data_IF_925586015849
#
_entry.id   IF_925586015849
#
_cell.length_a   1.000
_cell.length_b   1.000
_cell.length_c   1.000
_cell.angle_alpha   90.00
_cell.angle_beta   90.00
_cell.angle_gamma   90.00
#
_symmetry.space_group_name_H-M   'P 1'
#
loop_
_entity.id
_entity.type
_entity.pdbx_description
1 polymer ?
#
# COMPACT_ATOMS: atom_id res chain seq x y z
N UNK A 1 -16.39 2.40 10.73
CA UNK A 1 -15.66 1.19 11.31
C UNK A 1 -16.42 0.18 11.83
N UNK A 2 -17.52 0.52 12.93
CA UNK A 2 -18.17 -0.81 14.11
C UNK A 2 -19.74 -1.53 12.89
N UNK A 3 -20.19 -0.52 12.36
CA UNK A 3 -21.21 -0.95 10.97
C UNK A 3 -20.50 -2.41 10.53
N UNK A 4 -19.48 -1.70 9.66
CA UNK A 4 -19.11 -2.41 8.47
C UNK A 4 -18.44 -4.16 9.00
N UNK A 5 -18.18 -4.05 10.43
CA UNK A 5 -17.59 -4.87 11.23
C UNK A 5 -18.84 -5.79 11.60
N UNK A 6 -19.99 -4.85 12.34
CA UNK A 6 -21.43 -5.93 12.80
C UNK A 6 -21.30 -6.38 11.83
N UNK A 7 -21.55 -6.31 10.47
CA UNK A 7 -22.32 -7.09 9.11
C UNK A 7 -21.21 -8.25 8.93
N UNK A 8 -20.08 -8.16 9.38
CA UNK A 8 -19.15 -9.58 9.52
C UNK A 8 -19.34 -10.20 10.15
N UNK A 9 -20.08 -9.70 11.69
CA UNK A 9 -19.93 -10.57 12.64
C UNK A 9 -21.11 -11.04 12.33
N UNK A 10 -22.39 -10.48 11.84
CA UNK A 10 -23.94 -11.18 11.40
C UNK A 10 -23.42 -12.20 10.28
N UNK A 11 -22.83 -12.13 9.77
CA UNK A 11 -22.33 -13.33 8.79
C UNK A 11 -22.04 -14.58 9.15
N UNK A 12 -20.68 -14.69 10.27
CA UNK A 12 -20.38 -14.93 11.34
C UNK A 12 -21.37 -15.83 12.32
N UNK A 13 -22.41 -15.22 12.71
CA UNK A 13 -23.42 -15.82 13.51
C UNK A 13 -23.85 -16.87 12.39
N UNK A 14 -24.14 -16.42 11.33
CA UNK A 14 -25.25 -17.36 10.85
C UNK A 14 -24.28 -18.46 10.02
N UNK A 15 -22.63 -18.69 10.11
CA UNK A 15 -22.61 -19.59 9.03
C UNK A 15 -22.42 -20.90 10.16
N UNK A 16 -22.69 -21.95 9.52
CA UNK A 16 -22.85 -23.31 9.46
C UNK A 16 -21.44 -24.20 10.01
N UNK A 17 -20.44 -23.68 9.15
CA UNK A 17 -19.26 -24.69 9.39
C UNK A 17 -19.58 -25.54 8.00
N UNK A 18 -20.68 -25.41 7.26
CA UNK A 18 -20.18 -26.57 5.81
C UNK A 18 -19.71 -26.48 4.54
N UNK A 19 -19.05 -25.38 4.43
CA UNK A 19 -18.25 -24.80 3.85
C UNK A 19 -17.25 -24.11 4.03
N UNK A 20 -15.78 -23.99 3.25
CA UNK A 20 -15.16 -23.28 3.78
C UNK A 20 -15.54 -21.35 3.16
N UNK A 21 -15.37 -20.34 3.86
CA UNK A 21 -15.64 -19.28 3.56
C UNK A 21 -14.18 -18.21 3.30
N UNK A 22 -14.73 -17.39 2.20
CA UNK A 22 -13.67 -16.37 1.92
C UNK A 22 -14.94 -14.66 2.43
N UNK A 23 -14.19 -14.28 3.43
CA UNK A 23 -14.95 -12.95 3.54
C UNK A 23 -13.75 -11.37 3.44
N UNK A 24 -14.00 -10.40 2.69
CA UNK A 24 -13.72 -9.56 2.43
C UNK A 24 -14.05 -8.31 3.57
N UNK A 25 -13.57 -7.97 4.23
CA UNK A 25 -14.11 -6.63 5.47
C UNK A 25 -13.39 -5.20 5.10
N UNK A 26 -14.23 -4.26 4.54
CA UNK A 26 -13.64 -3.62 3.81
C UNK A 26 -13.46 -1.81 4.21
N UNK A 27 -13.17 -1.77 5.18
CA UNK A 27 -13.81 -0.24 6.25
C UNK A 27 -12.90 0.83 5.20
N UNK A 28 -13.44 1.89 5.01
CA UNK A 28 -13.51 2.84 4.98
C UNK A 28 -12.47 4.05 5.43
N UNK A 29 -12.09 3.76 6.94
CA UNK A 29 -11.37 4.41 7.56
C UNK A 29 -9.98 3.53 7.43
N UNK A 30 -8.51 4.36 7.42
CA UNK A 30 -8.47 5.48 7.75
C UNK A 30 -8.39 6.80 6.61
N UNK A 31 -9.25 6.44 5.60
CA UNK A 31 -9.68 7.51 4.75
C UNK A 31 -9.83 8.78 5.32
N UNK A 32 -9.14 9.38 4.23
CA UNK A 32 -9.40 11.39 4.94
C UNK A 32 -11.05 11.28 3.53
N UNK A 33 -11.58 12.27 4.53
CA UNK A 33 -13.00 13.07 4.21
C UNK A 33 -13.21 13.82 3.03
N UNK A 34 -12.90 13.29 1.90
CA UNK A 34 -12.85 14.46 0.91
C UNK A 34 -13.84 15.17 0.93
N UNK A 35 -15.41 15.02 1.23
CA UNK A 35 -16.36 16.45 1.34
C UNK A 35 -16.25 16.94 2.23
N UNK A 36 -15.53 16.69 3.61
CA UNK A 36 -15.23 17.39 5.04
C UNK A 36 -13.90 18.15 4.19
N UNK A 37 -13.07 17.70 3.90
CA UNK A 37 -11.42 17.89 3.98
C UNK A 37 -10.68 17.91 5.71
N UNK A 38 -11.34 16.87 5.94
CA UNK A 38 -10.39 16.38 7.01
C UNK A 38 -10.19 14.56 7.21
N UNK A 39 -9.63 14.41 8.26
CA UNK A 39 -9.90 13.11 9.26
C UNK A 39 -10.84 13.00 9.77
N UNK A 40 -11.70 12.08 10.21
CA UNK A 40 -12.72 12.32 11.03
C UNK A 40 -12.55 11.13 12.29
N UNK A 41 -12.04 11.14 13.12
CA UNK A 41 -11.33 10.40 14.28
C UNK A 41 -12.89 10.13 15.00
N UNK A 42 -12.84 9.01 16.14
CA UNK A 42 -14.02 8.86 17.08
C UNK A 42 -13.30 10.15 17.71
N UNK A 43 -14.90 10.62 18.44
CA UNK A 43 -15.21 11.67 19.32
C UNK A 43 -13.89 11.34 20.73
N UNK A 44 -13.48 12.31 21.09
CA UNK A 44 -11.63 12.62 21.82
C UNK A 44 -10.84 12.31 21.20
N UNK A 45 -10.60 12.23 20.03
CA UNK A 45 -9.38 11.61 19.29
C UNK A 45 -8.42 12.54 19.41
N UNK A 46 -8.20 14.00 19.07
CA UNK A 46 -7.95 14.85 19.04
C UNK A 46 -7.25 14.85 20.43
N UNK A 47 -8.01 14.69 21.54
CA UNK A 47 -7.53 15.16 23.15
C UNK A 47 -6.24 13.78 23.41
N UNK A 48 -7.10 13.14 23.23
CA UNK A 48 -6.10 11.61 22.96
C UNK A 48 -5.02 11.45 22.54
N UNK A 49 -4.68 11.51 21.50
CA UNK A 49 -3.54 11.31 20.12
C UNK A 49 -2.71 13.07 20.40
N UNK A 50 -3.36 14.10 21.33
CA UNK A 50 -2.49 15.32 21.54
C UNK A 50 -0.74 15.68 21.28
N UNK A 51 -0.47 14.85 22.03
CA UNK A 51 0.87 14.23 21.96
C UNK A 51 1.35 13.13 21.07
N UNK A 52 1.03 13.09 19.94
CA UNK A 52 1.79 11.70 19.08
C UNK A 52 3.03 12.62 18.61
N UNK A 53 3.68 11.72 18.12
CA UNK A 53 5.17 11.42 17.94
C UNK A 53 4.87 11.56 16.26
N UNK A 54 5.19 12.60 15.24
CA UNK A 54 5.25 12.78 13.94
C UNK A 54 6.06 11.86 13.37
N UNK A 55 6.10 11.13 12.35
CA UNK A 55 7.07 10.79 10.86
C UNK A 55 7.64 12.00 10.95
N UNK A 56 9.22 11.35 10.24
CA UNK A 56 10.08 12.64 10.42
C UNK A 56 9.68 13.39 8.85
N UNK A 57 9.76 12.31 7.99
CA UNK A 57 9.22 13.01 6.76
C UNK A 57 7.91 13.94 6.76
N UNK A 58 6.99 14.00 7.51
CA UNK A 58 5.84 14.60 7.67
C UNK A 58 6.42 16.28 8.13
N UNK A 59 7.48 15.26 9.62
CA UNK A 59 7.89 17.17 9.88
C UNK A 59 8.41 17.88 8.98
N UNK A 60 9.46 17.06 8.40
CA UNK A 60 10.43 17.82 7.40
C UNK A 60 10.00 18.53 6.47
N UNK A 61 8.83 17.96 6.15
CA UNK A 61 8.17 18.52 4.29
C UNK A 61 7.26 19.54 4.98
N UNK A 62 6.58 18.88 6.48
CA UNK A 62 5.14 20.35 6.42
C UNK A 62 3.87 19.38 5.82
N UNK A 63 2.90 20.02 5.55
CA UNK A 63 1.79 18.96 5.22
C UNK A 63 0.63 19.80 6.12
N UNK A 64 -0.49 19.13 6.61
CA UNK A 64 -1.75 19.05 7.27
C UNK A 64 -1.21 18.17 8.54
N UNK A 65 -0.45 17.26 8.63
CA UNK A 65 -0.11 16.46 9.37
C UNK A 65 -0.39 16.89 11.03
N UNK A 66 -0.24 18.22 11.48
CA UNK A 66 -0.20 18.45 12.56
C UNK A 66 -1.63 18.80 13.00
N UNK A 67 -2.69 18.78 12.38
CA UNK A 67 -3.72 19.16 12.68
C UNK A 67 -4.95 17.64 12.73
N UNK A 68 -4.49 17.31 11.28
CA UNK A 68 -5.09 16.10 11.07
C UNK A 68 -4.81 14.35 11.69
N UNK A 69 -3.41 14.34 12.16
CA UNK A 69 -2.71 13.33 12.46
C UNK A 69 -3.16 12.64 13.72
N UNK A 70 -3.92 12.94 14.57
CA UNK A 70 -4.71 12.85 15.63
C UNK A 70 -6.41 12.16 15.59
N UNK A 71 -6.30 12.81 14.71
CA UNK A 71 -8.02 12.19 14.15
C UNK A 71 -7.46 10.76 13.43
N UNK A 72 -6.30 10.71 12.33
CA UNK A 72 -6.66 9.28 11.87
C UNK A 72 -5.58 7.93 13.03
N UNK A 73 -4.92 8.86 13.64
CA UNK A 73 -4.65 7.81 15.21
C UNK A 73 -5.56 7.33 15.75
N UNK A 74 -6.64 8.08 15.72
CA UNK A 74 -8.34 7.45 16.37
C UNK A 74 -9.25 6.82 15.06
N UNK A 75 -8.88 6.31 13.96
CA UNK A 75 -9.48 5.91 13.09
C UNK A 75 -8.61 4.39 12.94
N UNK A 76 -7.55 4.43 13.14
CA UNK A 76 -6.26 3.10 13.27
C UNK A 76 -6.81 2.59 14.41
N UNK A 77 -6.78 3.40 15.68
CA UNK A 77 -7.46 2.61 16.97
C UNK A 77 -8.65 2.07 16.60
N UNK A 78 -9.52 2.58 15.87
CA UNK A 78 -11.11 1.94 16.30
C UNK A 78 -10.85 0.92 15.21
N UNK A 79 -9.91 0.87 14.22
CA UNK A 79 -9.75 -0.92 13.42
C UNK A 79 -9.45 -1.54 13.75
N UNK A 80 -8.26 -1.45 14.97
CA UNK A 80 -7.38 -2.35 15.57
C UNK A 80 -8.77 -2.93 16.58
N UNK A 81 -9.70 -2.11 17.35
CA UNK A 81 -10.87 -2.54 18.08
C UNK A 81 -11.33 -3.41 17.76
N UNK A 82 -11.64 -3.38 16.03
CA UNK A 82 -12.83 -3.63 14.93
C UNK A 82 -12.15 -5.35 14.85
N UNK A 83 -10.97 -5.04 14.25
CA UNK A 83 -10.14 -6.61 13.98
C UNK A 83 -9.99 -7.11 15.15
N UNK A 84 -10.03 -6.70 16.49
CA UNK A 84 -10.13 -7.43 17.50
C UNK A 84 -11.40 -8.12 17.76
N UNK A 85 -12.58 -7.70 17.87
CA UNK A 85 -13.98 -8.25 17.48
C UNK A 85 -14.13 -9.57 16.54
N UNK A 86 -13.68 -9.38 15.72
CA UNK A 86 -13.28 -10.50 14.59
C UNK A 86 -12.91 -11.86 14.90
N UNK A 87 -11.74 -11.39 15.38
CA UNK A 87 -10.83 -12.40 16.06
C UNK A 87 -11.32 -13.13 17.17
N UNK A 88 -12.30 -12.55 18.04
CA UNK A 88 -12.80 -13.16 19.62
C UNK A 88 -13.72 -13.76 18.96
N UNK A 89 -14.55 -12.89 17.99
CA UNK A 89 -15.80 -14.17 17.41
C UNK A 89 -15.22 -15.58 16.63
N UNK A 90 -13.90 -15.35 15.87
CA UNK A 90 -13.57 -16.55 15.56
C UNK A 90 -13.69 -17.50 16.02
N UNK A 91 -12.44 -17.16 17.61
CA UNK A 91 -11.78 -18.18 18.52
C UNK A 91 -12.98 -18.69 19.09
N UNK A 92 -14.38 -17.64 19.70
CA UNK A 92 -15.44 -18.61 20.00
C UNK A 92 -15.80 -19.22 19.65
N UNK A 93 -15.94 -18.99 17.92
CA UNK A 93 -16.83 -20.62 17.39
C UNK A 93 -15.67 -21.21 16.81
N UNK A 94 -14.50 -21.48 17.47
CA UNK A 94 -13.46 -22.21 17.80
C UNK A 94 -12.68 -22.88 16.25
N UNK A 95 -12.57 -21.96 15.35
CA UNK A 95 -12.11 -21.63 14.26
C UNK A 95 -11.43 -20.75 13.53
N UNK A 96 -10.81 -20.10 14.53
CA UNK A 96 -9.60 -19.03 14.59
C UNK A 96 -8.72 -20.28 13.96
N UNK A 97 -8.16 -21.02 14.15
CA UNK A 97 -6.53 -21.47 13.76
C UNK A 97 -7.15 -22.62 12.24
N UNK A 98 -8.18 -22.42 11.89
CA UNK A 98 -8.67 -22.70 10.63
C UNK A 98 -8.59 -21.89 10.07
N UNK A 99 -7.99 -20.68 10.20
CA UNK A 99 -8.74 -19.18 9.46
C UNK A 99 -7.70 -18.52 9.12
N UNK A 100 -7.05 -17.96 7.86
CA UNK A 100 -6.01 -17.39 7.43
C UNK A 100 -6.70 -15.98 7.66
N UNK A 101 -5.83 -14.84 8.27
CA UNK A 101 -6.20 -13.18 8.69
C UNK A 101 -5.30 -12.67 7.78
N UNK A 102 -5.58 -11.61 6.65
CA UNK A 102 -4.72 -10.68 6.00
C UNK A 102 -5.52 -9.72 6.41
N UNK A 103 -4.59 -8.79 7.16
CA UNK A 103 -4.68 -7.30 7.48
C UNK A 103 -3.75 -6.39 6.54
N UNK A 104 -4.38 -5.63 5.54
CA UNK A 104 -3.34 -4.82 4.76
C UNK A 104 -4.42 -3.27 4.83
N UNK A 105 -3.41 -2.32 4.21
CA UNK A 105 -4.04 -1.35 3.79
C UNK A 105 -4.26 -1.12 2.07
N UNK A 106 -5.00 -0.32 1.17
CA UNK A 106 -4.70 -0.34 -0.27
C UNK A 106 -3.68 0.63 -1.16
N UNK A 107 -3.55 1.75 0.43
CA UNK A 107 -2.14 2.83 -0.04
C UNK A 107 -2.70 3.63 1.45
N UNK A 108 -1.23 4.74 1.28
CA UNK A 108 -1.02 4.83 2.53
C UNK A 108 -1.70 6.61 2.19
N UNK A 109 -0.44 7.37 3.38
CA UNK A 109 -0.97 8.62 2.91
C UNK A 109 0.27 9.54 3.38
N UNK A 110 0.29 10.72 2.89
CA UNK A 110 1.74 11.64 2.89
C UNK A 110 0.91 13.06 3.62
N UNK A 111 -0.36 12.97 3.99
CA UNK A 111 -0.70 14.33 4.59
C UNK A 111 -0.46 15.46 3.66
N UNK A 112 -0.68 15.86 2.71
CA UNK A 112 -0.32 16.98 1.58
C UNK A 112 1.05 17.22 1.69
N UNK A 113 2.08 16.38 2.29
CA UNK A 113 3.54 16.64 1.58
C UNK A 113 4.28 16.45 0.61
N UNK A 114 3.19 15.93 -0.42
CA UNK A 114 3.73 15.25 -1.31
C UNK A 114 2.90 15.87 -2.87
N UNK A 115 2.40 16.97 -2.32
CA UNK A 115 1.17 18.05 -3.96
C UNK A 115 2.73 18.61 -4.28
N UNK A 116 2.80 18.19 -5.15
CA UNK A 116 3.39 19.19 -6.72
C UNK A 116 2.11 19.39 -7.24
N UNK A 117 1.90 19.02 -7.93
CA UNK A 117 0.84 19.07 -8.69
C UNK A 117 -0.58 19.76 -8.73
N UNK A 118 -0.90 20.20 -7.76
CA UNK A 118 -1.70 21.03 -6.85
C UNK A 118 -2.82 21.54 -8.55
N UNK A 119 -2.15 22.42 -9.33
CA UNK A 119 -2.73 23.14 -10.35
C UNK A 119 -3.05 21.86 -11.32
N UNK A 120 -2.42 20.44 -11.72
CA UNK A 120 -3.70 19.94 -12.65
C UNK A 120 -4.45 19.36 -12.31
N UNK A 121 -5.17 18.95 -11.39
CA UNK A 121 -6.42 18.13 -11.20
C UNK A 121 -6.86 19.07 -10.07
N UNK A 122 -5.74 19.63 -9.27
CA UNK A 122 -7.06 20.56 -7.99
C UNK A 122 -6.75 19.69 -6.79
N UNK A 123 -6.31 18.54 -6.78
CA UNK A 123 -6.84 18.07 -5.22
C UNK A 123 -6.28 16.43 -5.61
N UNK A 124 -4.61 16.52 -5.44
CA UNK A 124 -3.78 15.60 -5.32
C UNK A 124 -3.71 15.46 -3.80
N UNK A 125 -4.38 15.68 -3.32
CA UNK A 125 -4.41 15.76 -1.84
C UNK A 125 -3.20 15.21 -0.57
N UNK A 126 -3.73 13.77 -0.45
CA UNK A 126 -2.58 12.67 0.86
C UNK A 126 -2.27 12.04 0.06
N UNK A 127 -2.71 10.95 -0.98
CA UNK A 127 -2.58 9.51 -1.23
C UNK A 127 -1.27 9.15 -3.00
N UNK A 128 -1.79 10.14 -3.58
CA UNK A 128 -1.53 10.19 -4.94
C UNK A 128 0.03 10.42 -5.74
N UNK A 129 0.44 9.84 -4.74
CA UNK A 129 2.06 9.59 -4.63
C UNK A 129 2.97 8.55 -5.02
N UNK A 130 4.27 7.94 -5.50
CA UNK A 130 4.81 7.14 -5.36
C UNK A 130 6.26 7.26 -4.81
N UNK A 131 5.62 7.91 -3.73
CA UNK A 131 6.72 7.89 -2.57
C UNK A 131 6.21 6.98 -1.35
N UNK A 132 7.14 6.43 -0.38
CA UNK A 132 7.17 5.24 0.54
C UNK A 132 5.87 5.49 1.13
N UNK A 133 5.58 6.80 1.80
CA UNK A 133 4.18 7.16 2.57
C UNK A 133 3.08 6.59 2.01
N UNK A 134 3.00 6.81 0.62
CA UNK A 134 1.64 6.50 -0.14
C UNK A 134 1.78 4.83 -0.48
N UNK A 135 3.04 3.94 -1.07
CA UNK A 135 3.48 3.29 -1.37
C UNK A 135 3.33 1.37 -0.14
N UNK A 136 3.83 2.29 0.87
CA UNK A 136 4.35 1.15 1.83
C UNK A 136 3.04 1.18 3.03
N UNK A 137 2.14 0.07 2.73
CA UNK A 137 1.41 -0.13 3.64
C UNK A 137 1.47 -1.10 4.38
N UNK A 138 0.88 -0.89 5.54
CA UNK A 138 0.73 -2.46 6.52
C UNK A 138 -0.02 -3.86 5.87
N UNK A 139 0.97 -4.36 6.59
CA UNK A 139 0.61 -6.39 6.24
C UNK A 139 1.13 -7.08 7.10
N UNK A 140 -0.13 -7.81 7.82
CA UNK A 140 -0.22 -8.93 8.40
C UNK A 140 -0.87 -9.98 7.82
N UNK A 141 -0.43 -11.45 7.94
CA UNK A 141 -0.67 -12.16 7.87
C UNK A 141 -0.53 -13.40 8.82
N UNK A 142 -1.44 -14.09 9.16
CA UNK A 142 -1.48 -14.81 10.46
C UNK A 142 -2.64 -16.35 9.80
N UNK A 143 -2.02 -17.04 10.58
CA UNK A 143 -3.04 -18.52 10.06
C UNK A 143 -2.59 -19.22 8.95
N UNK A 144 -3.21 -20.45 8.92
CA UNK A 144 -2.24 -21.80 8.04
C UNK A 144 -1.30 -21.85 7.58
N UNK A 145 -0.22 -21.69 6.80
CA UNK A 145 1.24 -21.46 6.93
C UNK A 145 1.83 -20.38 7.01
N UNK A 146 1.17 -19.27 7.56
CA UNK A 146 1.55 -17.72 7.95
C UNK A 146 1.55 -18.23 9.82
N UNK A 147 2.26 -18.84 10.46
CA UNK A 147 2.65 -19.52 11.71
C UNK A 147 4.11 -18.45 12.03
N UNK A 148 4.08 -18.39 13.41
CA UNK A 148 5.18 -18.38 14.23
C UNK A 148 5.79 -17.17 14.46
N UNK A 149 5.41 -16.29 13.87
CA UNK A 149 5.60 -14.81 14.55
C UNK A 149 7.05 -14.70 13.74
N UNK A 150 7.17 -13.52 13.17
CA UNK A 150 8.04 -12.29 12.36
C UNK A 150 8.25 -11.72 11.56
N UNK A 151 9.27 -11.10 10.95
CA UNK A 151 8.83 -9.91 9.81
C UNK A 151 9.91 -10.58 8.94
N UNK A 152 9.12 -10.16 7.60
CA UNK A 152 9.42 -10.64 6.57
C UNK A 152 9.95 -9.20 5.58
N UNK A 153 11.08 -8.81 5.28
CA UNK A 153 11.73 -8.13 4.72
C UNK A 153 11.80 -7.85 3.53
N UNK A 154 12.00 -9.07 2.49
CA UNK A 154 11.66 -8.36 1.40
C UNK A 154 10.23 -7.92 1.00
N UNK A 155 10.65 -6.81 -0.42
CA UNK A 155 9.54 -6.13 -0.65
C UNK A 155 8.77 -7.31 -1.73
N UNK A 156 7.05 -7.03 -1.30
CA UNK A 156 5.50 -7.83 -1.26
C UNK A 156 5.09 -6.35 -2.34
N UNK A 157 4.35 -7.28 -3.57
CA UNK A 157 3.65 -6.24 -4.03
C UNK A 157 1.99 -6.69 -3.31
N UNK A 158 1.16 -5.46 -3.18
CA UNK A 158 -0.12 -6.10 -3.33
C UNK A 158 -0.62 -6.80 -4.67
N UNK A 159 -0.38 -6.40 -5.49
CA UNK A 159 -0.71 -7.34 -6.87
C UNK A 159 -0.70 -8.94 -6.82
N UNK A 160 0.11 -9.44 -5.38
CA UNK A 160 0.44 -10.78 -5.17
C UNK A 160 -0.60 -11.22 -4.24
N UNK A 161 -1.93 -10.41 -3.84
CA UNK A 161 -2.82 -10.75 -2.94
C UNK A 161 -4.00 -11.50 -3.80
N UNK A 162 -4.54 -11.90 -4.48
CA UNK A 162 -5.00 -12.66 -5.26
C UNK A 162 -4.22 -14.01 -5.59
N UNK A 163 -3.17 -14.08 -5.97
CA UNK A 163 -2.47 -14.93 -6.10
C UNK A 163 -2.01 -15.98 -5.06
N UNK A 164 -2.20 -15.14 -3.57
CA UNK A 164 -2.30 -15.26 -2.46
C UNK A 164 -3.29 -16.26 -1.40
N UNK A 165 -4.48 -15.88 -1.86
CA UNK A 165 -5.78 -15.90 -1.69
C UNK A 165 -6.16 -16.89 -2.39
N UNK A 166 -6.05 -17.61 -3.10
CA UNK A 166 -5.93 -19.25 -4.33
C UNK A 166 -5.74 -19.79 -3.94
N UNK A 167 -3.65 -19.27 -3.64
CA UNK A 167 -3.32 -20.63 -2.93
C UNK A 167 -3.23 -21.00 -1.92
N UNK A 168 -3.49 -20.22 -0.70
CA UNK A 168 -4.50 -20.36 0.55
C UNK A 168 -5.76 -21.10 0.31
N UNK A 169 -6.63 -21.15 -0.71
CA UNK A 169 -7.18 -21.95 -0.89
C UNK A 169 -7.36 -23.15 -1.71
N UNK A 170 -5.98 -23.59 -2.31
CA UNK A 170 -5.80 -24.75 -3.06
C UNK A 170 -6.05 -24.52 -4.57
N UNK A 171 -6.10 -23.88 -5.32
CA UNK A 171 -6.33 -23.53 -6.20
C UNK A 171 -5.18 -23.00 -6.86
N UNK A 172 -5.32 -23.64 -8.12
CA UNK A 172 -3.64 -23.41 -8.94
C UNK A 172 -4.19 -22.15 -10.13
N UNK A 173 -3.59 -21.65 -10.14
CA UNK A 173 -3.68 -19.88 -11.25
C UNK A 173 -3.21 -19.99 -11.98
N UNK A 174 -2.07 -21.18 -12.58
CA UNK A 174 -1.18 -20.81 -13.54
C UNK A 174 -0.39 -19.20 -13.78
N UNK A 175 -0.07 -18.94 -14.91
CA UNK A 175 0.46 -17.31 -14.99
C UNK A 175 0.16 -16.36 -15.14
N UNK A 176 -1.57 -16.46 -15.43
CA UNK A 176 -2.17 -15.58 -15.97
C UNK A 176 -2.21 -14.14 -15.06
N UNK A 177 -1.83 -14.73 -14.04
CA UNK A 177 -1.93 -13.15 -12.79
C UNK A 177 -0.77 -12.94 -12.13
N UNK A 178 -0.40 -11.66 -12.73
CA UNK A 178 0.55 -10.85 -12.38
C UNK A 178 1.14 -10.85 -10.81
N UNK A 179 1.79 -10.60 -10.49
CA UNK A 179 2.38 -10.73 -8.66
C UNK A 179 2.79 -12.14 -8.12
N UNK A 180 3.08 -11.81 -6.90
CA UNK A 180 3.97 -12.76 -6.44
C UNK A 180 2.50 -13.16 -5.26
N UNK A 181 2.79 -15.13 -4.99
CA UNK A 181 2.30 -15.69 -3.84
C UNK A 181 3.18 -15.10 -2.59
N UNK A 182 2.67 -14.83 -1.23
CA UNK A 182 3.11 -14.11 -0.55
C UNK A 182 3.89 -15.49 0.57
N UNK A 183 3.29 -16.91 0.30
CA UNK A 183 3.70 -17.65 1.11
C UNK A 183 5.18 -18.08 0.17
N UNK A 184 5.07 -18.25 -1.10
CA UNK A 184 6.30 -18.37 -1.32
C UNK A 184 7.31 -17.62 -1.45
N UNK A 185 7.21 -16.04 -1.04
CA UNK A 185 8.43 -15.05 -0.39
C UNK A 185 8.47 -15.29 0.96
N UNK A 186 7.35 -15.83 1.63
CA UNK A 186 8.12 -16.33 2.77
C UNK A 186 9.27 -17.17 3.10
N UNK A 187 8.90 -18.92 2.47
CA UNK A 187 9.25 -19.98 2.18
C UNK A 187 10.81 -19.57 1.46
N UNK A 188 10.75 -18.11 0.82
CA UNK A 188 11.81 -17.90 -0.32
C UNK A 188 11.99 -19.09 -1.32
N UNK A 189 10.72 -19.85 -1.86
CA UNK A 189 10.69 -20.54 -2.87
C UNK A 189 11.53 -19.91 -4.35
N UNK A 190 11.62 -19.04 -4.63
CA UNK A 190 12.79 -18.65 -5.89
C UNK A 190 13.65 -17.85 -5.24
N UNK A 191 14.76 -18.23 -4.78
CA UNK A 191 16.02 -17.69 -4.23
C UNK A 191 16.76 -16.64 -5.01
N UNK A 192 16.24 -16.69 -6.44
CA UNK A 192 16.58 -16.03 -7.33
C UNK A 192 15.86 -14.64 -7.62
N UNK A 193 14.56 -14.58 -7.05
CA UNK A 193 13.25 -13.39 -6.99
C UNK A 193 14.26 -12.09 -7.08
N UNK A 194 14.09 -11.14 -8.01
CA UNK A 194 14.39 -9.66 -7.30
C UNK A 194 13.59 -9.08 -6.37
N UNK A 195 14.09 -8.76 -5.76
CA UNK A 195 13.84 -7.75 -4.42
C UNK A 195 13.25 -6.57 -4.86
N UNK A 196 12.23 -6.05 -5.76
CA UNK A 196 12.08 -5.10 -6.55
C UNK A 196 10.19 -4.99 -5.97
N UNK A 197 9.84 -4.16 -6.10
CA UNK A 197 8.18 -4.02 -7.14
C UNK A 197 7.86 -2.41 -7.61
N UNK A 198 6.83 -2.84 -8.16
CA UNK A 198 6.86 -2.04 -9.03
C UNK A 198 5.06 -1.12 -8.81
N UNK A 199 4.94 0.13 -9.14
CA UNK A 199 3.97 0.77 -8.64
C UNK A 199 3.49 1.35 -10.11
N UNK A 200 2.22 2.08 -9.93
CA UNK A 200 1.89 3.03 -11.39
C UNK A 200 0.38 3.44 -10.42
N UNK A 201 0.27 4.86 -11.17
CA UNK A 201 -0.62 6.04 -10.74
C UNK A 201 -1.18 6.07 -12.20
N UNK A 202 -2.52 6.30 -12.10
CA UNK A 202 -3.30 6.39 -13.45
C UNK A 202 -4.71 7.32 -13.09
N UNK A 203 -4.69 8.27 -12.46
CA UNK A 203 -5.56 8.88 -11.60
C UNK A 203 -5.05 10.57 -11.94
N UNK A 204 -4.17 11.51 -11.18
CA UNK A 204 -4.24 12.65 -10.98
C UNK A 204 -2.65 12.95 -12.13
N UNK A 205 -1.95 11.97 -12.61
CA UNK A 205 -1.06 11.83 -13.55
C UNK A 205 -0.81 10.44 -13.74
N UNK A 206 -0.13 10.23 -14.78
CA UNK A 206 0.51 9.01 -15.19
C UNK A 206 1.48 9.02 -15.04
N UNK A 207 2.17 8.29 -13.45
CA UNK A 207 3.33 8.17 -12.89
C UNK A 207 3.54 6.31 -12.83
N UNK A 208 4.78 6.08 -12.88
CA UNK A 208 5.05 4.73 -12.60
C UNK A 208 6.56 4.78 -11.81
N UNK A 209 6.40 3.43 -10.87
CA UNK A 209 7.89 3.70 -10.09
C UNK A 209 8.08 2.48 -9.87
N UNK A 210 9.32 2.31 -9.44
CA UNK A 210 10.37 0.83 -9.13
C UNK A 210 11.42 1.03 -8.42
N UNK A 211 10.68 0.01 -6.87
CA UNK A 211 10.99 0.21 -5.51
C UNK A 211 12.08 -0.90 -5.50
N UNK A 212 13.58 -0.92 -5.22
CA UNK A 212 14.20 -1.73 -4.38
C UNK A 212 14.40 -1.18 -3.01
N UNK A 213 15.33 -2.61 -2.41
CA UNK A 213 15.74 -2.37 -1.07
C UNK A 213 16.51 -1.38 -1.06
N UNK A 214 17.03 -0.75 -2.03
CA UNK A 214 18.51 0.39 -1.71
C UNK A 214 17.55 1.60 -2.43
N UNK A 215 16.60 1.43 -3.37
CA UNK A 215 16.68 2.52 -3.96
C UNK A 215 14.47 3.01 -4.34
N UNK A 216 14.62 4.14 -4.87
CA UNK A 216 13.18 4.46 -5.01
C UNK A 216 13.42 5.32 -6.31
N UNK A 217 12.94 4.60 -7.24
CA UNK A 217 12.93 5.60 -8.57
C UNK A 217 11.66 5.58 -9.41
N UNK A 218 11.17 6.83 -9.84
CA UNK A 218 9.90 7.12 -10.45
C UNK A 218 9.63 7.62 -11.56
N UNK A 219 9.37 7.57 -12.67
CA UNK A 219 8.59 8.18 -14.09
C UNK A 219 7.38 8.91 -13.74
N UNK A 220 7.03 9.78 -14.71
CA UNK A 220 5.78 10.36 -14.83
C UNK A 220 5.85 10.80 -16.86
N UNK A 221 4.73 10.97 -17.06
CA UNK A 221 4.13 10.73 -18.70
C UNK A 221 3.78 12.19 -18.41
N UNK A 222 4.64 13.38 -19.26
CA UNK A 222 3.86 14.25 -19.15
C UNK A 222 3.16 15.43 -19.95
N UNK A 223 2.34 16.35 -19.29
CA UNK A 223 1.15 16.28 -20.31
C UNK A 223 0.03 15.59 -20.29
N UNK A 224 0.24 14.43 -19.83
CA UNK A 224 -1.10 13.25 -19.91
C UNK A 224 -1.97 13.52 -19.02
N UNK A 225 -3.28 13.89 -18.47
CA UNK A 225 -4.20 13.40 -17.54
C UNK A 225 -4.51 11.62 -17.25
N UNK A 226 -4.27 11.76 -16.73
CA UNK A 226 -3.87 10.20 -16.30
C UNK A 226 -6.01 9.62 -15.89
N UNK A 227 -6.19 10.59 -15.47
CA UNK A 227 -7.98 10.14 -15.63
C UNK A 227 -8.76 9.72 -16.73
N UNK A 228 -7.94 10.62 -17.79
CA UNK A 228 -8.68 10.41 -19.58
C UNK A 228 -7.98 9.35 -20.32
N UNK A 229 -6.53 8.80 -19.41
CA UNK A 229 -5.54 8.01 -20.69
C UNK A 229 -4.37 7.29 -19.62
N UNK A 230 -4.80 6.15 -19.29
CA UNK A 230 -4.15 5.56 -18.43
C UNK A 230 -2.36 4.89 -18.10
N UNK A 231 -2.06 5.13 -19.51
CA UNK A 231 -0.48 5.09 -19.45
C UNK A 231 -0.05 5.93 -20.96
N UNK A 232 0.90 6.15 -20.80
CA UNK A 232 1.74 6.66 -22.35
C UNK A 232 2.60 6.04 -22.74
N UNK A 233 3.35 6.78 -24.12
CA UNK A 233 4.43 6.12 -24.60
C UNK A 233 5.84 6.93 -24.14
N UNK A 234 5.66 7.94 -23.48
CA UNK A 234 7.16 8.32 -22.67
C UNK A 234 6.92 9.03 -21.70
N UNK A 235 7.91 8.79 -21.36
CA UNK A 235 8.49 9.09 -19.55
C UNK A 235 9.49 9.55 -19.28
N UNK A 236 9.10 10.45 -18.80
CA UNK A 236 10.17 11.85 -17.87
C UNK A 236 10.54 11.13 -16.77
N UNK A 237 11.92 11.41 -15.82
CA UNK A 237 12.16 10.94 -14.63
C UNK A 237 11.09 12.18 -13.68
N UNK A 238 11.17 11.55 -12.98
CA UNK A 238 10.49 12.36 -11.59
C UNK A 238 11.03 12.37 -10.53
N UNK A 239 11.46 11.51 -9.96
CA UNK A 239 12.63 11.51 -8.61
C UNK A 239 13.48 10.25 -8.66
N UNK A 240 14.18 10.30 -7.92
CA UNK A 240 15.50 9.31 -7.76
C UNK A 240 15.98 9.72 -6.04
N UNK A 241 15.73 8.62 -5.23
CA UNK A 241 16.12 8.14 -4.04
C UNK A 241 16.99 7.32 -3.23
N UNK A 242 18.26 7.56 -2.65
CA UNK A 242 19.21 6.45 -2.22
C UNK A 242 18.41 6.50 -0.84
N UNK A 243 17.75 5.62 -0.50
CA UNK A 243 17.47 4.54 0.64
C UNK A 243 17.65 4.71 1.67
N UNK A 244 19.44 4.10 1.46
CA UNK A 244 20.18 4.10 2.75
C UNK A 244 20.74 5.20 3.36
N UNK A 245 20.68 6.21 2.40
CA UNK A 245 21.24 7.73 2.80
C UNK A 245 19.80 8.31 3.80
N UNK A 246 18.81 8.11 2.51
CA UNK A 246 17.28 8.90 2.92
C UNK A 246 16.83 8.13 3.08
N UNK A 247 16.44 7.31 4.22
CA UNK A 247 14.78 6.63 4.26
C UNK A 247 13.63 7.14 4.25
N UNK A 248 14.07 8.05 4.17
CA UNK A 248 12.37 9.31 4.40
C UNK A 248 12.38 10.45 3.04
N UNK A 249 12.76 9.68 1.76
CA UNK A 249 13.50 10.64 0.67
C UNK A 249 12.74 11.89 0.61
N UNK A 250 13.73 12.89 1.08
CA UNK A 250 13.74 14.09 1.53
C UNK A 250 13.92 15.22 0.34
N UNK A 251 15.30 14.05 -0.35
CA UNK A 251 16.19 14.87 -0.88
C UNK A 251 16.54 14.21 -2.47
N UNK A 252 15.69 14.57 -3.05
CA UNK A 252 15.25 14.39 -5.10
C UNK A 252 16.94 14.57 -5.91
N UNK A 253 17.77 12.89 -5.69
CA UNK A 253 18.90 13.00 -6.79
C UNK A 253 18.71 13.05 -7.98
N UNK A 254 17.60 12.64 -8.96
CA UNK A 254 16.91 12.63 -10.08
C UNK A 254 17.95 13.46 -10.94
N UNK A 255 19.13 14.75 -10.83
CA UNK A 255 19.66 14.98 -11.62
C UNK A 255 21.02 15.25 -11.34
N UNK A 256 21.41 14.30 -9.97
CA UNK A 256 23.09 14.20 -9.32
C UNK A 256 23.36 13.27 -10.05
N UNK A 257 24.60 13.80 -11.01
CA UNK A 257 25.25 12.91 -11.59
C UNK A 257 26.34 11.64 -11.12
N UNK A 258 26.10 11.72 -9.89
CA UNK A 258 27.04 10.55 -9.05
C UNK A 258 25.87 9.56 -9.06
N UNK A 259 24.50 9.33 -9.61
CA UNK A 259 23.25 8.03 -9.77
C UNK A 259 23.51 8.09 -10.88
N UNK A 260 23.52 8.93 -12.15
CA UNK A 260 23.55 8.39 -12.89
C UNK A 260 23.32 6.84 -13.87
N UNK A 261 24.31 6.21 -13.47
CA UNK A 261 24.50 4.67 -13.90
C UNK A 261 23.91 3.77 -12.79
N UNK A 262 23.23 4.19 -11.85
CA UNK A 262 22.62 3.04 -11.07
C UNK A 262 20.73 3.55 -11.74
N UNK A 263 20.53 4.83 -11.84
CA UNK A 263 19.22 5.54 -12.59
C UNK A 263 18.98 4.61 -13.80
N UNK A 264 19.77 4.96 -14.76
CA UNK A 264 19.64 3.93 -16.11
C UNK A 264 19.17 2.74 -15.73
N UNK A 265 20.48 2.52 -14.58
CA UNK A 265 19.79 0.18 -14.89
C UNK A 265 18.37 0.40 -14.03
N UNK A 266 18.16 1.37 -13.23
CA UNK A 266 16.73 1.57 -12.78
C UNK A 266 15.69 1.77 -13.35
N UNK A 267 15.48 2.60 -14.37
CA UNK A 267 15.07 2.90 -15.75
C UNK A 267 14.74 1.63 -16.41
N UNK A 268 15.77 1.17 -16.88
CA UNK A 268 15.64 -0.31 -18.13
C UNK A 268 14.75 -1.40 -17.01
N UNK A 269 14.78 -1.39 -16.03
CA UNK A 269 14.16 -2.15 -15.15
C UNK A 269 12.45 -1.96 -14.66
N UNK A 270 12.46 -0.57 -15.00
CA UNK A 270 11.12 -0.22 -14.78
C UNK A 270 10.39 -0.17 -16.17
N UNK A 271 10.99 -0.24 -17.45
CA UNK A 271 10.51 -0.01 -18.37
C UNK A 271 10.31 -1.77 -19.00
N UNK A 272 10.71 -2.56 -17.97
CA UNK A 272 10.41 -3.73 -18.57
C UNK A 272 9.53 -4.58 -17.86
N UNK A 273 9.33 -3.28 -16.71
CA UNK A 273 7.75 -3.95 -16.01
C UNK A 273 6.96 -3.28 -16.15
N UNK A 274 6.65 -2.07 -16.94
CA UNK A 274 5.82 -1.82 -17.92
C UNK A 274 5.66 -2.23 -19.03
N UNK A 275 6.48 -2.92 -19.50
CA UNK A 275 5.77 -3.76 -20.92
C UNK A 275 5.51 -5.04 -20.69
N UNK A 276 5.63 -5.55 -19.42
CA UNK A 276 5.50 -6.98 -19.00
C UNK A 276 4.03 -7.10 -17.88
N UNK A 277 3.63 -5.61 -17.03
CA UNK A 277 2.30 -5.15 -16.43
C UNK A 277 1.47 -4.67 -17.31
N UNK A 278 1.71 -3.98 -18.01
CA UNK A 278 0.70 -2.95 -19.06
C UNK A 278 0.80 -3.53 -20.65
N UNK A 279 1.47 -4.49 -20.89
CA UNK A 279 1.41 -5.04 -22.14
C UNK A 279 1.91 -3.73 -23.34
N UNK A 280 2.67 -2.57 -22.98
CA UNK A 280 3.02 -1.58 -23.27
C UNK A 280 4.50 -1.73 -23.59
N UNK A 281 5.23 -0.61 -25.00
CA UNK A 281 6.52 -0.71 -25.14
C UNK A 281 6.89 0.95 -25.40
N UNK A 282 6.69 1.64 -23.73
CA UNK A 282 7.86 3.01 -23.73
C UNK A 282 8.88 3.33 -23.95
N UNK A 283 9.12 4.76 -24.31
CA UNK A 283 10.36 4.79 -24.51
C UNK A 283 11.07 5.73 -23.12
#
# INVERSE_FOLDING_TARGET
>A
VDCITDFALEFLEQYRGEKPFFMTVSHIEPHHQNDHHHYEGPIGSKEKYANFTSPKDLEALGGNHREEYPDYLGQCASLDKNLGRLVDRLKEMGIYEDTVIIYLSDHGSHFMTRNRDAHLNGYDDYKRSMHDACLRVPLVVTGGEFTGGGVVTDLISTAGLPKTILGIAGVDVGDEMIGENFADVLHKANPNRPNEVFAQISESRVGRAIRTADYAYSVYAPGINGGAQPAADLYADDFFYDLKKDPYELNNLVDDPAYTQVKQELRKKLLNWIRTAENASPE
#
